data_IF_544242141799
#
_entry.id   IF_544242141799
#
_cell.length_a   1.000
_cell.length_b   1.000
_cell.length_c   1.000
_cell.angle_alpha   90.00
_cell.angle_beta   90.00
_cell.angle_gamma   90.00
#
_symmetry.space_group_name_H-M   'P 1'
#
loop_
_entity.id
_entity.type
_entity.pdbx_description
1 polymer ?
#
# COMPACT_ATOMS: atom_id res chain seq x y z
N UNK A 1 -9.71 8.04 -9.65
CA UNK A 1 -9.62 6.73 -8.13
C UNK A 1 -8.23 6.01 -8.71
N UNK A 2 -7.89 5.66 -7.53
CA UNK A 2 -6.07 4.91 -7.77
C UNK A 2 -6.38 4.17 -8.45
N UNK A 3 -5.22 4.25 -9.54
CA UNK A 3 -5.07 2.89 -10.43
C UNK A 3 -3.72 1.62 -9.90
N UNK A 4 -4.45 0.70 -9.02
CA UNK A 4 -4.24 -0.37 -8.75
C UNK A 4 -2.98 -1.27 -9.67
N UNK A 5 -2.05 -1.55 -9.45
CA UNK A 5 -0.92 -2.35 -10.57
C UNK A 5 -0.49 -3.41 -9.66
N UNK A 6 -0.07 -4.57 -9.70
CA UNK A 6 0.84 -5.80 -9.07
C UNK A 6 1.91 -6.27 -9.87
N UNK A 7 3.33 -5.74 -9.75
CA UNK A 7 3.95 -6.70 -10.41
C UNK A 7 4.65 -7.98 -9.70
N UNK A 8 5.18 -8.92 -10.43
CA UNK A 8 5.46 -10.21 -10.04
C UNK A 8 6.78 -10.32 -10.27
N UNK A 9 7.45 -10.97 -9.45
CA UNK A 9 9.09 -11.12 -9.43
C UNK A 9 9.24 -12.96 -9.45
N UNK A 10 10.40 -13.47 -10.05
CA UNK A 10 10.96 -14.54 -10.05
C UNK A 10 11.42 -14.72 -8.78
N UNK A 11 11.40 -15.63 -7.61
CA UNK A 11 12.05 -16.10 -6.42
C UNK A 11 11.58 -17.27 -6.30
N UNK A 12 12.45 -18.01 -5.52
CA UNK A 12 12.23 -19.32 -5.20
C UNK A 12 11.49 -20.47 -6.22
N UNK A 13 11.87 -20.34 -7.37
CA UNK A 13 11.63 -21.09 -8.20
C UNK A 13 10.23 -20.58 -8.67
N UNK A 14 9.63 -19.94 -8.29
CA UNK A 14 8.03 -19.54 -8.36
C UNK A 14 7.96 -17.74 -9.17
N UNK A 15 7.32 -17.28 -9.87
CA UNK A 15 6.77 -16.17 -10.03
C UNK A 15 5.81 -16.09 -8.85
N UNK A 16 5.81 -14.72 -7.66
CA UNK A 16 4.78 -13.96 -7.34
C UNK A 16 4.90 -12.75 -6.91
N UNK A 17 3.75 -12.65 -6.72
CA UNK A 17 3.41 -10.97 -6.26
C UNK A 17 4.32 -10.45 -5.42
N UNK A 18 5.43 -9.28 -5.94
CA UNK A 18 6.23 -8.43 -5.63
C UNK A 18 6.15 -7.27 -4.65
N UNK A 19 5.81 -6.32 -5.88
CA UNK A 19 5.29 -5.04 -5.46
C UNK A 19 3.97 -4.43 -5.93
N UNK A 20 3.60 -3.49 -4.99
CA UNK A 20 1.98 -3.20 -5.31
C UNK A 20 2.27 -1.54 -5.65
N UNK A 21 1.95 -0.86 -6.85
CA UNK A 21 1.75 0.42 -6.89
C UNK A 21 0.33 1.14 -6.72
N UNK A 22 0.17 1.73 -6.13
CA UNK A 22 -1.24 3.07 -6.33
C UNK A 22 -0.82 4.06 -7.28
N UNK A 23 -1.53 4.27 -8.20
CA UNK A 23 -1.09 5.20 -9.10
C UNK A 23 -2.24 6.28 -9.06
N UNK A 24 -1.89 7.62 -9.34
CA UNK A 24 -2.66 8.65 -9.07
C UNK A 24 -2.44 9.72 -9.67
N UNK A 25 -3.84 10.55 -10.86
CA UNK A 25 -3.30 11.44 -11.26
C UNK A 25 -3.03 12.66 -10.65
N UNK A 26 -2.02 13.75 -10.97
CA UNK A 26 -1.82 14.74 -10.71
C UNK A 26 -2.97 15.84 -9.66
N UNK A 27 -2.60 15.72 -8.41
CA UNK A 27 -3.19 16.29 -7.53
C UNK A 27 -5.08 15.00 -6.78
N UNK A 28 -4.68 14.01 -7.54
CA UNK A 28 -5.67 12.53 -6.43
C UNK A 28 -5.55 12.15 -5.85
N UNK A 29 -4.02 12.64 -4.73
CA UNK A 29 -3.84 12.17 -3.32
C UNK A 29 -3.75 13.11 -2.80
N UNK A 30 -4.72 13.62 -1.60
CA UNK A 30 -5.45 14.12 -1.16
C UNK A 30 -4.26 14.21 0.84
N UNK A 31 -3.22 14.49 0.72
CA UNK A 31 -2.32 14.79 1.95
C UNK A 31 -3.37 15.45 2.97
N UNK A 32 -4.61 15.69 2.80
CA UNK A 32 -4.58 16.68 4.45
C UNK A 32 -5.99 14.83 4.92
N UNK A 33 -5.79 13.72 4.51
CA UNK A 33 -6.59 12.73 5.09
C UNK A 33 -5.90 12.18 6.29
N UNK A 34 -6.53 11.29 6.85
CA UNK A 34 -5.41 10.75 7.74
C UNK A 34 -5.15 9.32 7.07
N UNK A 35 -5.93 8.70 6.42
CA UNK A 35 -5.57 7.74 5.74
C UNK A 35 -6.37 6.95 4.49
N UNK A 36 -5.85 6.47 3.73
CA UNK A 36 -6.84 5.85 2.53
C UNK A 36 -6.97 4.37 2.49
N UNK A 37 -7.99 3.73 2.24
CA UNK A 37 -8.39 2.34 2.11
C UNK A 37 -7.88 1.76 0.34
N UNK A 38 -7.55 0.43 0.42
CA UNK A 38 -7.91 0.30 -1.29
C UNK A 38 -8.15 -1.14 -1.03
N UNK A 39 -9.08 -1.51 -1.87
CA UNK A 39 -9.66 -2.80 -2.03
C UNK A 39 -8.86 -3.72 -2.57
N UNK A 40 -8.32 -4.53 -2.27
CA UNK A 40 -7.98 -6.02 -2.68
C UNK A 40 -8.75 -6.72 -3.44
N UNK A 41 -8.39 -7.21 -4.51
CA UNK A 41 -9.23 -7.65 -5.52
C UNK A 41 -8.42 -8.39 -6.45
N UNK A 42 -8.10 -9.68 -6.12
CA UNK A 42 -7.66 -10.88 -6.39
C UNK A 42 -8.42 -11.39 -7.57
N UNK A 43 -7.89 -12.18 -8.68
CA UNK A 43 -6.87 -12.25 -8.99
C UNK A 43 -6.10 -10.92 -10.09
N UNK A 44 -4.75 -10.59 -9.76
CA UNK A 44 -3.89 -9.33 -10.26
C UNK A 44 -3.85 -9.63 -11.40
N UNK A 45 -3.98 -8.48 -12.33
CA UNK A 45 -3.08 -8.69 -14.22
C UNK A 45 -1.44 -8.48 -13.27
N UNK A 46 -0.59 -9.50 -13.97
CA UNK A 46 0.75 -10.18 -13.63
C UNK A 46 1.55 -9.33 -14.90
N UNK A 47 2.28 -8.48 -14.41
CA UNK A 47 3.23 -7.41 -14.60
C UNK A 47 4.19 -7.68 -14.18
N UNK A 48 5.28 -7.77 -14.75
CA UNK A 48 6.72 -7.95 -14.58
C UNK A 48 7.47 -6.70 -13.99
N UNK A 49 8.51 -6.94 -13.24
CA UNK A 49 9.05 -5.71 -12.33
C UNK A 49 9.63 -4.97 -13.81
N UNK A 50 10.56 -5.17 -14.98
CA UNK A 50 10.94 -4.64 -15.86
C UNK A 50 9.84 -4.13 -16.54
N UNK A 51 8.44 -3.81 -16.50
CA UNK A 51 7.18 -2.84 -16.64
C UNK A 51 6.72 -1.91 -16.34
N UNK A 52 8.01 -1.71 -14.56
CA UNK A 52 8.01 -0.49 -13.93
C UNK A 52 8.42 0.60 -14.95
N UNK A 53 7.43 1.89 -14.92
CA UNK A 53 7.65 3.25 -15.71
C UNK A 53 8.72 4.13 -14.92
N UNK A 54 9.78 4.36 -15.27
CA UNK A 54 10.56 4.84 -15.00
C UNK A 54 10.84 7.14 -14.63
N UNK A 55 8.72 6.92 -14.78
CA UNK A 55 8.95 8.49 -14.79
C UNK A 55 8.47 9.23 -13.89
N UNK A 56 7.85 8.59 -12.78
CA UNK A 56 6.87 9.23 -12.14
C UNK A 56 7.31 9.53 -10.47
N UNK A 57 7.10 10.32 -9.65
CA UNK A 57 7.62 10.35 -9.11
C UNK A 57 6.46 9.88 -7.52
N UNK A 58 7.25 8.87 -6.52
CA UNK A 58 7.20 7.63 -5.90
C UNK A 58 7.12 7.80 -4.62
N UNK A 59 6.55 7.27 -3.69
CA UNK A 59 6.99 6.89 -2.34
C UNK A 59 6.26 5.82 -1.67
N UNK A 60 7.69 5.26 -1.06
CA UNK A 60 7.77 3.89 -0.47
C UNK A 60 6.57 3.97 0.72
N UNK A 61 5.90 3.20 0.91
CA UNK A 61 4.79 3.10 1.40
C UNK A 61 5.50 1.79 2.69
N UNK A 62 5.74 2.62 3.83
CA UNK A 62 6.76 1.24 4.88
C UNK A 62 5.79 0.75 5.75
N UNK A 63 5.80 -0.55 6.10
CA UNK A 63 5.07 -1.56 6.80
C UNK A 63 4.50 -0.47 8.40
N UNK A 64 4.84 0.47 8.68
CA UNK A 64 4.96 1.21 10.02
C UNK A 64 3.49 2.21 9.14
N UNK A 65 3.29 2.23 7.75
CA UNK A 65 2.06 3.28 7.10
C UNK A 65 1.21 2.40 6.95
N UNK A 66 1.26 1.30 6.95
CA UNK A 66 0.02 -0.05 6.75
C UNK A 66 -0.65 0.14 7.76
N UNK A 67 -2.51 -0.09 7.49
CA UNK A 67 -3.32 0.04 8.82
C UNK A 67 -4.17 -0.99 8.45
N UNK A 68 -4.99 -1.95 8.97
CA UNK A 68 -6.05 -2.62 9.19
C UNK A 68 -7.38 -1.86 9.66
N UNK A 69 -8.28 -1.61 8.47
CA UNK A 69 -9.63 -1.39 9.24
C UNK A 69 -10.91 -2.96 9.38
N UNK A 70 -10.64 -3.51 10.65
CA UNK A 70 -11.61 -4.36 11.01
C UNK A 70 -13.61 -4.59 10.04
N UNK A 71 -14.04 -3.32 10.18
CA UNK A 71 -15.08 -2.97 9.14
C UNK A 71 -14.60 -3.38 7.81
N UNK A 72 -14.06 -3.39 6.81
CA UNK A 72 -13.68 -3.40 5.93
C UNK A 72 -12.13 -4.30 5.79
N UNK A 73 -12.73 -5.62 6.10
CA UNK A 73 -11.12 -7.15 5.69
C UNK A 73 -10.82 -7.21 4.57
N UNK A 74 -11.40 -6.65 3.12
CA UNK A 74 -10.67 -6.96 2.23
C UNK A 74 -10.22 -5.17 1.69
N UNK A 75 -9.72 -4.90 2.46
CA UNK A 75 -9.29 -3.47 1.84
C UNK A 75 -7.87 -3.19 3.34
N UNK A 76 -6.56 -2.80 2.62
CA UNK A 76 -5.42 -2.39 2.85
C UNK A 76 -5.28 -0.95 3.14
N UNK A 77 -5.13 -0.77 4.58
CA UNK A 77 -4.98 0.91 4.74
C UNK A 77 -4.02 0.97 4.84
N UNK A 78 -3.39 2.62 3.97
CA UNK A 78 -2.36 3.79 4.11
C UNK A 78 -2.39 4.54 5.21
N UNK A 79 -1.59 5.05 5.53
CA UNK A 79 -2.05 5.93 6.83
C UNK A 79 -1.07 7.54 5.98
N UNK A 80 -1.56 8.20 5.43
CA UNK A 80 -1.09 9.35 4.82
C UNK A 80 -0.58 10.55 6.02
N UNK A 81 -1.19 10.39 7.26
CA UNK A 81 -0.22 11.18 7.75
C UNK A 81 0.83 11.14 8.44
N UNK A 82 0.84 9.39 8.77
CA UNK A 82 2.38 9.05 9.20
C UNK A 82 3.48 9.00 7.80
N UNK A 83 3.32 8.94 6.72
CA UNK A 83 3.65 9.42 5.32
C UNK A 83 4.11 10.67 5.19
N UNK A 84 3.27 11.55 5.50
CA UNK A 84 3.82 13.56 5.56
C UNK A 84 4.45 13.77 6.94
N UNK A 85 4.35 12.92 7.65
CA UNK A 85 5.40 13.33 8.91
C UNK A 85 6.78 12.66 8.05
N UNK A 86 6.79 12.00 7.93
CA UNK A 86 7.88 11.19 7.11
C UNK A 86 8.80 12.10 6.50
N UNK A 87 7.79 12.33 5.94
CA UNK A 87 8.43 13.46 4.45
C UNK A 87 8.04 15.10 4.59
N UNK A 88 8.24 15.38 5.87
CA UNK A 88 7.92 16.85 6.44
C UNK A 88 8.77 18.13 5.85
N UNK A 89 10.07 17.46 5.62
CA UNK A 89 11.05 18.47 5.05
C UNK A 89 10.84 18.81 3.74
N UNK A 90 9.84 18.53 3.04
CA UNK A 90 9.67 17.71 1.69
C UNK A 90 8.62 17.86 1.34
N UNK A 91 7.60 18.82 2.20
CA UNK A 91 6.06 19.30 2.21
C UNK A 91 5.53 19.87 0.47
N UNK A 92 6.51 20.38 0.18
CA UNK A 92 6.26 21.18 -1.14
C UNK A 92 6.38 20.33 -2.39
N UNK A 93 7.14 19.23 -2.16
CA UNK A 93 6.78 18.34 -3.03
C UNK A 93 6.65 17.33 -3.26
N UNK A 94 5.48 17.12 -2.03
CA UNK A 94 4.50 16.01 -1.86
C UNK A 94 3.02 15.82 -3.03
N UNK A 95 2.64 17.10 -3.58
CA UNK A 95 1.69 17.46 -4.42
C UNK A 95 2.37 16.95 -5.89
N UNK A 96 3.39 16.90 -5.83
CA UNK A 96 3.98 16.32 -7.08
C UNK A 96 3.98 14.45 -7.24
N UNK A 97 3.72 13.77 -5.91
CA UNK A 97 3.40 12.52 -5.18
C UNK A 97 2.55 11.71 -6.37
N UNK A 98 3.22 10.67 -7.11
CA UNK A 98 1.85 9.87 -7.96
C UNK A 98 1.47 8.57 -7.75
N UNK A 99 2.63 8.27 -6.93
CA UNK A 99 2.66 6.92 -7.22
C UNK A 99 3.55 6.56 -5.20
N UNK A 100 2.27 5.40 -4.92
CA UNK A 100 2.65 4.61 -3.57
C UNK A 100 3.43 3.28 -3.59
N UNK A 101 4.58 3.00 -3.63
CA UNK A 101 4.86 1.84 -3.83
C UNK A 101 4.97 1.17 -1.94
N UNK A 102 3.84 -0.46 -2.70
CA UNK A 102 4.04 -0.88 -1.75
C UNK A 102 4.64 -2.55 -1.46
N UNK A 103 4.84 -3.33 -0.89
CA UNK A 103 5.88 -4.59 -0.79
C UNK A 103 4.87 -5.36 -0.33
N UNK A 104 4.44 -6.33 -0.96
CA UNK A 104 3.27 -7.58 -1.43
C UNK A 104 3.36 -8.31 0.26
N UNK A 105 4.74 -8.81 0.54
CA UNK A 105 5.07 -8.95 1.94
C UNK A 105 4.70 -8.18 2.95
N UNK A 106 4.80 -6.86 2.98
CA UNK A 106 4.23 -6.13 4.00
C UNK A 106 2.57 -6.01 4.24
N UNK A 107 1.80 -6.15 3.06
CA UNK A 107 0.64 -6.21 2.62
C UNK A 107 0.11 -7.70 3.74
N UNK A 108 0.98 -8.68 3.51
CA UNK A 108 0.65 -10.21 3.63
C UNK A 108 0.77 -10.35 5.29
N UNK A 109 2.10 -9.48 5.72
CA UNK A 109 2.16 -9.65 7.43
C UNK A 109 1.11 -8.91 7.71
N UNK A 110 0.15 -7.44 7.43
CA UNK A 110 -0.17 -6.99 8.36
C UNK A 110 -1.78 -7.45 7.69
N UNK A 111 -2.10 -8.64 7.18
CA UNK A 111 -3.40 -9.03 6.88
C UNK A 111 -3.39 -10.13 7.65
N UNK A 112 -2.59 -11.05 7.72
CA UNK A 112 -2.43 -12.36 8.68
C UNK A 112 -2.14 -12.07 9.74
N UNK A 113 -1.19 -11.04 10.76
CA UNK A 113 -1.96 -10.37 11.76
C UNK A 113 -3.13 -9.92 12.32
N UNK A 114 -4.21 -10.40 12.05
CA UNK A 114 -5.51 -10.35 12.39
C UNK A 114 -5.37 -10.98 13.85
N UNK A 115 -4.16 -11.19 14.64
CA UNK A 115 -4.03 -11.89 15.97
C UNK A 115 -5.32 -11.88 16.80
N UNK A 116 -6.56 -10.59 16.61
CA UNK A 116 -7.69 -10.39 17.50
C UNK A 116 -8.43 -11.56 17.69
N UNK A 117 -8.82 -12.35 16.46
CA UNK A 117 -9.51 -13.45 16.63
C UNK A 117 -8.71 -14.52 17.33
N UNK A 118 -7.39 -14.50 17.37
CA UNK A 118 -6.61 -15.71 18.13
C UNK A 118 -6.96 -15.02 19.40
N UNK A 119 -7.34 -14.50 20.12
CA UNK A 119 -7.00 -13.67 21.46
C UNK A 119 -8.43 -13.10 21.75
N UNK A 120 -9.21 -13.91 22.26
CA UNK A 120 -10.87 -13.54 22.66
C UNK A 120 -10.12 -13.00 23.85
N UNK A 121 -10.36 -11.69 24.11
CA UNK A 121 -10.99 -11.09 25.31
C UNK A 121 -12.30 -11.27 25.99
N UNK A 122 -11.53 -11.83 26.81
CA UNK A 122 -12.36 -12.50 28.23
C UNK A 122 -12.67 -10.95 28.96
N UNK A 123 -13.77 -10.90 28.61
CA UNK A 123 -14.17 -9.73 29.46
C UNK A 123 -14.26 -10.36 30.65
N UNK A 124 -14.31 -10.27 32.09
CA UNK A 124 -14.91 -10.81 32.98
C UNK A 124 -15.30 -9.42 33.48
#
# INVERSE_FOLDING_TARGET
MAKLTVFYDFHEERIQPFLMALRFRPNELDWNKTSMYVPLGAPFQQLKMEEIPDLEAGITVLLDDLVINPGHPQCIGVSLSRIKLRHITLLNDLQYIQQLWIRMSDIEEVLQMDTRSLYPWSSN
#
